data_IF_254415352663
#
_entry.id   IF_254415352663
#
_cell.length_a   1.000
_cell.length_b   1.000
_cell.length_c   1.000
_cell.angle_alpha   90.00
_cell.angle_beta   90.00
_cell.angle_gamma   90.00
#
_symmetry.space_group_name_H-M   'P 1'
#
loop_
_entity.id
_entity.type
_entity.pdbx_description
1 polymer ?
#
# COMPACT_ATOMS: atom_id res chain seq x y z
N UNK A 1 -9.58 -29.08 5.70
CA UNK A 1 -10.25 -28.27 6.52
C UNK A 1 -8.65 -27.09 6.26
N UNK A 2 -8.33 -26.25 5.48
CA UNK A 2 -7.45 -25.52 5.24
C UNK A 2 -7.47 -24.09 5.96
N UNK A 3 -6.95 -24.17 6.98
CA UNK A 3 -7.36 -22.79 7.89
C UNK A 3 -5.64 -22.23 7.39
N UNK A 4 -6.56 -21.35 6.35
CA UNK A 4 -5.45 -20.07 5.81
C UNK A 4 -5.14 -19.24 7.36
N UNK A 5 -3.27 -19.99 7.47
CA UNK A 5 -2.84 -18.60 8.73
C UNK A 5 -3.21 -17.41 7.86
N UNK A 6 -3.98 -16.42 8.65
CA UNK A 6 -3.68 -14.97 8.26
C UNK A 6 -2.28 -14.39 8.81
N UNK A 7 -2.23 -13.75 7.85
CA UNK A 7 -0.45 -13.15 8.01
C UNK A 7 -0.61 -11.83 7.85
N UNK A 8 0.19 -11.23 8.97
CA UNK A 8 0.17 -9.44 9.05
C UNK A 8 1.46 -8.91 8.58
N UNK A 9 1.34 -7.66 7.47
CA UNK A 9 2.39 -6.97 7.50
C UNK A 9 2.65 -5.44 8.22
N UNK A 10 3.67 -5.78 9.02
CA UNK A 10 3.40 -4.26 9.92
C UNK A 10 4.42 -3.43 8.86
N UNK A 11 4.53 -2.41 8.91
CA UNK A 11 5.35 -1.02 8.27
C UNK A 11 5.75 -0.10 9.19
N UNK A 12 6.84 0.45 9.55
CA UNK A 12 7.38 1.56 10.65
C UNK A 12 8.39 2.24 9.47
N UNK A 13 7.98 3.16 10.11
CA UNK A 13 8.83 4.59 9.53
C UNK A 13 9.04 5.29 10.65
N UNK A 14 10.71 5.34 11.45
CA UNK A 14 10.87 6.67 12.42
C UNK A 14 11.89 7.41 12.09
N UNK A 15 12.51 8.13 12.96
CA UNK A 15 13.93 8.45 13.72
C UNK A 15 14.92 7.59 14.27
N UNK A 16 15.99 6.94 13.27
CA UNK A 16 16.78 5.88 13.77
C UNK A 16 17.35 6.61 15.09
N UNK A 17 17.19 5.22 16.04
CA UNK A 17 17.04 5.15 17.11
C UNK A 17 17.78 3.65 17.85
N UNK A 18 18.15 3.49 18.94
CA UNK A 18 18.81 2.53 19.30
C UNK A 18 17.56 2.13 20.42
N UNK A 19 16.94 0.56 19.88
CA UNK A 19 15.89 0.10 20.65
C UNK A 19 14.32 0.03 20.00
N UNK A 20 14.47 0.36 18.50
CA UNK A 20 13.47 0.00 18.02
C UNK A 20 12.68 -1.45 17.58
N UNK A 21 13.26 -2.16 17.26
CA UNK A 21 13.38 -3.44 16.97
C UNK A 21 12.87 -4.46 18.06
N UNK A 22 14.01 -3.82 18.69
CA UNK A 22 13.70 -4.65 20.68
C UNK A 22 12.28 -4.38 21.08
N UNK A 23 11.77 -3.13 20.60
CA UNK A 23 10.49 -2.72 21.67
C UNK A 23 9.06 -3.19 20.77
N UNK A 24 9.35 -3.24 19.27
CA UNK A 24 8.35 -3.84 18.66
C UNK A 24 8.32 -5.45 18.05
N UNK A 25 9.60 -6.41 18.17
CA UNK A 25 9.64 -7.55 18.66
C UNK A 25 8.72 -7.63 20.28
N UNK A 26 9.03 -6.93 20.71
CA UNK A 26 8.15 -7.16 22.39
C UNK A 26 7.06 -7.20 22.28
N UNK A 27 6.21 -5.99 21.83
CA UNK A 27 5.23 -5.67 21.82
C UNK A 27 4.60 -7.38 20.62
N UNK A 28 4.88 -7.32 19.71
CA UNK A 28 4.50 -8.83 18.78
C UNK A 28 4.15 -10.24 19.64
N UNK A 29 5.33 -9.97 20.60
CA UNK A 29 5.83 -11.52 21.27
C UNK A 29 4.35 -11.75 22.48
N UNK A 30 4.53 -10.01 23.10
CA UNK A 30 3.03 -10.23 24.18
C UNK A 30 2.17 -10.62 23.50
N UNK A 31 1.69 -10.36 22.35
CA UNK A 31 0.52 -10.32 21.38
C UNK A 31 0.42 -11.73 20.82
N UNK A 32 1.71 -12.49 21.39
CA UNK A 32 2.35 -13.85 21.01
C UNK A 32 1.50 -14.02 19.61
N UNK A 33 2.50 -12.82 18.62
CA UNK A 33 2.33 -13.29 17.12
C UNK A 33 4.15 -13.98 16.97
N UNK A 34 4.24 -14.97 16.02
CA UNK A 34 5.17 -15.27 15.49
C UNK A 34 5.72 -14.64 14.36
N UNK A 35 6.65 -14.25 14.36
CA UNK A 35 7.20 -13.24 12.81
C UNK A 35 8.30 -14.19 12.33
N UNK A 36 7.47 -14.29 10.68
CA UNK A 36 7.84 -15.12 9.89
C UNK A 36 9.04 -14.48 8.86
N UNK A 37 9.25 -13.05 8.74
CA UNK A 37 10.49 -12.50 7.90
C UNK A 37 10.35 -10.51 8.51
N UNK A 38 11.73 -10.22 8.83
CA UNK A 38 11.84 -9.07 9.53
C UNK A 38 12.64 -8.46 8.18
N UNK A 39 12.79 -7.21 7.94
CA UNK A 39 13.31 -6.43 7.15
C UNK A 39 13.72 -5.26 7.53
N UNK A 40 14.74 -4.37 7.46
CA UNK A 40 14.60 -2.91 8.19
C UNK A 40 16.10 -2.61 6.71
N UNK A 41 15.97 -1.28 7.21
CA UNK A 41 16.92 -0.08 6.45
C UNK A 41 16.88 1.14 7.02
N UNK A 42 18.42 1.17 7.44
CA UNK A 42 18.82 2.62 7.78
C UNK A 42 19.08 3.27 6.52
N UNK A 43 18.32 4.75 6.61
CA UNK A 43 18.53 5.97 5.92
C UNK A 43 19.38 6.76 6.13
N UNK A 44 21.22 6.50 6.53
CA UNK A 44 22.20 7.36 6.96
C UNK A 44 21.78 8.59 6.22
N UNK A 45 21.56 9.34 5.02
CA UNK A 45 21.04 10.30 4.59
C UNK A 45 20.39 11.56 5.70
N UNK A 46 18.82 10.90 5.51
CA UNK A 46 17.78 11.69 6.27
C UNK A 46 17.56 10.91 7.76
N UNK A 47 19.02 9.78 8.09
CA UNK A 47 18.48 9.28 9.26
C UNK A 47 17.22 9.16 9.88
N UNK A 48 16.68 8.27 8.98
CA UNK A 48 15.30 7.75 9.01
C UNK A 48 15.48 5.86 9.15
N UNK A 49 14.72 5.40 9.89
CA UNK A 49 14.84 4.22 9.80
C UNK A 49 13.14 3.28 9.43
N UNK A 50 13.52 2.27 8.51
CA UNK A 50 12.41 2.31 7.99
C UNK A 50 12.51 0.27 8.40
N UNK A 51 11.00 0.01 8.89
CA UNK A 51 11.08 -1.71 8.94
C UNK A 51 9.70 -2.21 8.79
N UNK A 52 9.87 -3.40 7.97
CA UNK A 52 8.75 -4.59 7.44
C UNK A 52 8.54 -5.82 8.20
N UNK A 53 8.13 -5.79 8.98
CA UNK A 53 7.78 -7.08 9.31
C UNK A 53 6.67 -8.02 8.76
N UNK A 54 7.05 -9.45 8.16
CA UNK A 54 5.61 -10.20 8.41
C UNK A 54 5.37 -11.26 9.64
N UNK A 55 3.89 -10.98 10.11
CA UNK A 55 3.54 -12.16 11.19
C UNK A 55 2.89 -12.66 11.33
N UNK A 56 2.04 -13.75 12.19
CA UNK A 56 0.58 -14.06 12.34
C UNK A 56 1.11 -14.70 13.84
N UNK A 57 -0.52 -14.72 14.10
CA UNK A 57 -0.77 -15.00 15.70
C UNK A 57 -0.28 -16.61 15.72
N UNK A 58 0.35 -17.17 16.82
CA UNK A 58 0.30 -18.43 17.40
C UNK A 58 -0.95 -19.38 16.64
N UNK A 59 -0.27 -20.52 16.70
CA UNK A 59 -1.63 -21.42 15.76
C UNK A 59 -2.29 -21.98 17.66
N UNK A 60 -3.97 -21.48 17.18
CA UNK A 60 -4.95 -21.94 18.68
C UNK A 60 -4.73 -20.61 19.22
N UNK A 61 -4.36 -19.47 18.74
CA UNK A 61 -4.52 -18.33 19.33
C UNK A 61 -5.44 -17.52 18.70
N UNK A 62 -6.60 -17.08 19.72
CA UNK A 62 -7.53 -15.90 18.99
C UNK A 62 -7.03 -15.06 18.72
N UNK A 63 -6.41 -14.33 17.78
CA UNK A 63 -5.45 -12.86 17.59
C UNK A 63 -6.03 -11.74 17.88
N UNK A 64 -5.70 -11.05 18.74
CA UNK A 64 -6.45 -9.55 18.96
C UNK A 64 -5.82 -8.90 18.58
N UNK A 65 -6.33 -7.93 17.27
CA UNK A 65 -5.65 -7.08 16.35
C UNK A 65 -5.96 -5.72 16.92
N UNK A 66 -6.95 -5.82 17.26
CA UNK A 66 -7.01 -4.21 18.46
C UNK A 66 -6.23 -3.76 19.11
N UNK A 67 -5.84 -4.97 20.16
CA UNK A 67 -5.06 -4.90 21.13
C UNK A 67 -3.47 -4.90 20.66
N UNK A 68 -3.28 -5.28 19.57
CA UNK A 68 -1.73 -5.48 19.14
C UNK A 68 -1.71 -3.74 18.18
N UNK A 69 -2.97 -3.40 17.98
CA UNK A 69 -2.79 -2.11 17.53
C UNK A 69 -3.00 -0.51 18.62
N UNK A 70 -3.77 -1.03 19.94
CA UNK A 70 -3.19 -0.28 20.81
C UNK A 70 -1.94 -0.45 21.33
N UNK A 71 -1.31 -1.81 21.27
CA UNK A 71 0.31 -1.60 22.21
C UNK A 71 0.94 -0.86 20.93
N UNK A 72 1.21 -0.97 19.66
CA UNK A 72 1.82 -0.30 18.84
C UNK A 72 1.43 1.21 18.58
N UNK A 73 0.24 1.59 19.26
CA UNK A 73 0.40 2.80 19.30
C UNK A 73 1.07 3.68 20.29
N UNK A 74 0.71 2.63 21.56
CA UNK A 74 1.94 2.97 22.63
C UNK A 74 3.08 3.62 22.50
N UNK A 75 3.69 2.59 22.45
CA UNK A 75 4.98 2.46 21.22
C UNK A 75 5.57 3.45 20.61
N UNK A 76 4.21 4.05 19.54
CA UNK A 76 4.53 4.99 18.34
C UNK A 76 4.82 6.35 19.19
N UNK A 77 3.91 6.59 20.02
CA UNK A 77 4.25 8.20 20.60
C UNK A 77 6.01 8.06 21.46
N UNK A 78 6.38 7.23 21.59
CA UNK A 78 7.70 6.89 22.50
C UNK A 78 8.95 6.79 21.29
N UNK A 79 8.80 6.73 20.41
CA UNK A 79 9.79 6.83 19.11
C UNK A 79 9.49 7.67 17.71
N UNK A 80 8.62 8.79 18.04
CA UNK A 80 7.94 9.44 16.89
C UNK A 80 7.35 8.52 15.67
N UNK A 81 7.08 7.41 16.10
CA UNK A 81 6.95 6.42 15.10
C UNK A 81 5.87 6.37 14.23
N UNK A 82 6.23 6.80 12.76
CA UNK A 82 4.64 6.42 11.42
C UNK A 82 4.82 4.53 11.45
N UNK A 83 3.34 4.20 11.46
CA UNK A 83 3.19 2.92 11.53
C UNK A 83 1.69 2.48 10.37
N UNK A 84 2.19 1.50 10.22
CA UNK A 84 0.95 0.79 9.17
C UNK A 84 0.94 -0.59 9.20
N UNK A 85 -0.50 -1.23 9.30
CA UNK A 85 -0.83 -2.55 9.68
C UNK A 85 -1.85 -3.34 8.54
N UNK A 86 -1.67 -3.86 7.90
CA UNK A 86 -2.02 -4.98 7.36
C UNK A 86 -1.97 -5.75 6.73
N UNK A 87 -3.99 -6.82 6.63
CA UNK A 87 -3.61 -7.65 6.77
C UNK A 87 -3.55 -8.67 5.53
N UNK A 88 -2.37 -9.90 4.91
CA UNK A 88 -2.06 -10.28 3.70
C UNK A 88 -3.39 -10.64 3.08
N UNK A 89 -4.59 -11.49 3.78
CA UNK A 89 -5.78 -12.24 3.33
C UNK A 89 -6.20 -10.78 2.62
N UNK A 90 -6.23 -9.42 2.55
CA UNK A 90 -7.29 -8.67 2.22
C UNK A 90 -5.87 -8.18 0.70
N UNK A 91 -6.98 -8.00 -0.08
CA UNK A 91 -6.23 -7.55 -1.30
C UNK A 91 -6.13 -6.29 -1.56
N UNK A 92 -4.73 -5.81 -2.25
CA UNK A 92 -4.50 -4.37 -1.77
C UNK A 92 -5.54 -3.81 -2.64
N UNK A 93 -6.26 -2.45 -2.04
CA UNK A 93 -6.28 -1.49 -2.90
C UNK A 93 -6.35 -0.74 -3.80
N UNK A 94 -5.79 -0.44 -5.04
CA UNK A 94 -5.42 0.50 -6.21
C UNK A 94 -6.56 1.00 -6.77
N UNK A 95 -5.43 2.14 -6.86
CA UNK A 95 -6.22 3.34 -7.74
C UNK A 95 -5.17 3.44 -8.98
N UNK A 96 -5.09 2.97 -10.55
CA UNK A 96 -4.57 3.53 -11.52
C UNK A 96 -4.33 4.65 -12.28
N UNK A 97 -3.40 5.37 -11.84
CA UNK A 97 -3.34 6.38 -12.78
C UNK A 97 -2.53 6.26 -14.11
N UNK A 98 -3.72 6.63 -15.53
CA UNK A 98 -2.97 6.48 -16.63
C UNK A 98 -2.97 7.35 -17.70
N UNK A 99 -2.30 7.59 -18.82
CA UNK A 99 -2.26 8.60 -19.43
C UNK A 99 -2.88 8.12 -21.02
N UNK A 100 -2.63 8.53 -22.06
CA UNK A 100 -2.77 8.09 -23.56
C UNK A 100 -2.89 6.48 -23.74
N UNK A 101 -1.56 5.91 -23.61
CA UNK A 101 -0.96 4.88 -24.21
C UNK A 101 -1.68 3.61 -22.67
N UNK A 102 -2.12 2.69 -23.73
CA UNK A 102 -2.96 1.59 -22.91
C UNK A 102 -1.88 0.22 -22.25
N UNK A 103 -0.86 0.01 -22.86
CA UNK A 103 0.24 -0.98 -22.76
C UNK A 103 0.38 -1.15 -21.30
N UNK A 104 0.17 -0.39 -20.32
CA UNK A 104 0.76 -0.83 -18.62
C UNK A 104 -0.68 -1.01 -18.32
N UNK A 105 -2.27 -0.27 -18.85
CA UNK A 105 -3.34 -0.49 -18.53
C UNK A 105 -3.49 -2.03 -18.50
N UNK A 106 -3.20 -2.50 -20.05
CA UNK A 106 -3.46 -3.85 -20.87
C UNK A 106 -2.69 -4.90 -19.86
N UNK A 107 -1.73 -4.81 -19.46
CA UNK A 107 -0.68 -5.32 -19.00
C UNK A 107 -1.17 -6.01 -17.40
N UNK A 108 -1.80 -4.92 -16.91
CA UNK A 108 -2.42 -4.21 -15.19
C UNK A 108 -3.51 -5.87 -15.24
N UNK A 109 -4.57 -5.35 -16.21
CA UNK A 109 -5.72 -6.06 -16.23
C UNK A 109 -5.77 -7.21 -16.72
N UNK A 110 -5.16 -7.65 -17.14
CA UNK A 110 -4.39 -8.98 -18.40
C UNK A 110 -3.94 -10.06 -16.75
N UNK A 111 -3.16 -9.76 -15.85
CA UNK A 111 -2.84 -10.30 -14.77
C UNK A 111 -3.15 -10.15 -14.04
N UNK A 112 -4.08 -9.09 -13.45
CA UNK A 112 -5.04 -8.76 -12.36
C UNK A 112 -6.48 -10.05 -12.64
N UNK A 113 -7.10 -10.19 -13.66
CA UNK A 113 -7.86 -11.52 -14.26
C UNK A 113 -7.58 -12.88 -14.37
N UNK A 114 -6.28 -13.11 -14.81
CA UNK A 114 -5.77 -14.32 -14.29
C UNK A 114 -5.31 -14.65 -12.62
N UNK A 115 -5.38 -13.86 -11.72
CA UNK A 115 -5.10 -13.54 -9.83
C UNK A 115 -3.54 -13.85 -10.23
N UNK A 116 -2.67 -13.23 -10.57
CA UNK A 116 -1.68 -12.89 -10.60
C UNK A 116 -0.96 -11.62 -9.91
N UNK A 117 -2.45 -11.27 -9.89
CA UNK A 117 -1.52 -9.69 -9.13
C UNK A 117 -3.13 -10.07 -8.02
N UNK A 118 -2.65 -10.16 -6.68
CA UNK A 118 -3.39 -9.61 -5.17
C UNK A 118 -3.82 -8.33 -4.35
N UNK A 119 -4.86 -8.20 -6.01
CA UNK A 119 -5.26 -6.66 -5.94
C UNK A 119 -6.42 -6.09 -6.18
N UNK A 120 -7.08 -5.50 -5.42
CA UNK A 120 -8.64 -4.54 -5.78
C UNK A 120 -8.25 -3.50 -6.26
N UNK A 121 -8.64 -3.32 -8.09
CA UNK A 121 -8.69 -1.80 -8.54
C UNK A 121 -9.76 -0.79 -8.21
N UNK A 122 -9.78 -0.15 -7.63
CA UNK A 122 -10.76 0.59 -6.78
C UNK A 122 -11.40 1.64 -8.32
N UNK A 123 -10.45 2.38 -8.63
CA UNK A 123 -10.65 3.11 -9.84
C UNK A 123 -9.57 2.75 -11.22
N UNK A 124 -9.62 3.39 -12.26
CA UNK A 124 -8.89 3.80 -13.10
C UNK A 124 -9.31 5.28 -13.04
N UNK A 125 -8.09 6.68 -13.18
CA UNK A 125 -7.74 7.86 -13.18
C UNK A 125 -7.18 8.07 -13.89
N UNK A 126 -7.47 8.95 -15.63
CA UNK A 126 -7.35 9.51 -16.69
C UNK A 126 -7.38 10.77 -17.15
N UNK A 127 -6.57 11.21 -17.35
CA UNK A 127 -6.59 12.98 -18.00
C UNK A 127 -6.88 13.16 -19.47
N UNK A 128 -7.34 11.56 -20.13
CA UNK A 128 -7.68 11.57 -21.37
C UNK A 128 -8.59 10.37 -21.22
N UNK A 129 -9.79 10.00 -22.27
CA UNK A 129 -10.69 9.24 -22.35
C UNK A 129 -10.02 8.17 -23.42
N UNK A 130 -9.62 7.63 -24.18
CA UNK A 130 -8.49 7.04 -24.56
C UNK A 130 -9.03 5.65 -24.12
N UNK A 131 -8.99 5.29 -22.77
CA UNK A 131 -8.89 4.18 -21.93
C UNK A 131 -10.08 3.90 -21.38
N UNK A 132 -11.22 4.14 -21.51
CA UNK A 132 -12.66 4.50 -20.75
C UNK A 132 -13.21 3.12 -20.89
N UNK A 133 -13.19 2.93 -22.34
CA UNK A 133 -14.14 1.72 -22.39
C UNK A 133 -13.30 0.15 -22.17
N UNK A 134 -12.09 0.43 -22.03
CA UNK A 134 -11.12 -0.69 -21.20
C UNK A 134 -11.59 -0.91 -19.75
N UNK A 135 -11.40 -0.08 -19.15
CA UNK A 135 -11.66 0.16 -17.86
C UNK A 135 -13.02 -0.35 -17.43
N UNK A 136 -13.98 0.22 -18.84
CA UNK A 136 -15.21 -0.12 -18.36
C UNK A 136 -16.12 -1.66 -18.84
N UNK A 137 -14.95 -2.29 -19.19
CA UNK A 137 -15.10 -3.73 -19.66
C UNK A 137 -14.60 -4.70 -19.00
N UNK A 138 -13.91 -4.25 -18.25
CA UNK A 138 -13.90 -5.30 -16.69
C UNK A 138 -14.36 -4.54 -15.31
N UNK A 139 -15.68 -3.89 -15.81
CA UNK A 139 -16.14 -3.66 -14.29
C UNK A 139 -15.76 -2.46 -13.73
N UNK A 140 -14.44 -2.08 -14.16
CA UNK A 140 -13.77 -1.06 -13.55
C UNK A 140 -13.94 0.72 -13.60
N UNK A 141 -14.75 1.38 -12.58
CA UNK A 141 -14.61 2.53 -12.39
C UNK A 141 -13.56 3.30 -12.83
N UNK A 142 -14.32 4.24 -14.35
CA UNK A 142 -13.15 5.30 -15.06
C UNK A 142 -13.16 6.63 -14.55
N UNK A 143 -12.33 7.14 -14.02
CA UNK A 143 -12.83 8.75 -13.74
C UNK A 143 -11.66 9.62 -14.07
N UNK A 144 -12.59 10.10 -15.20
CA UNK A 144 -11.92 11.67 -15.73
C UNK A 144 -11.18 12.78 -15.33
N UNK A 145 -10.05 13.41 -15.03
CA UNK A 145 -9.39 14.14 -14.87
C UNK A 145 -8.67 15.21 -15.45
N UNK A 146 -9.08 15.82 -16.34
CA UNK A 146 -8.69 16.75 -17.09
C UNK A 146 -7.37 17.51 -16.59
N UNK A 147 -6.16 17.38 -16.85
CA UNK A 147 -5.32 18.37 -16.04
C UNK A 147 -4.92 19.11 -16.91
N UNK A 148 -5.33 20.62 -16.89
CA UNK A 148 -4.14 22.24 -16.95
C UNK A 148 -3.53 22.67 -16.22
N UNK A 149 -2.43 23.77 -16.84
CA UNK A 149 -1.76 24.60 -15.94
C UNK A 149 -3.01 25.38 -14.76
N UNK A 150 -4.18 25.22 -15.03
CA UNK A 150 -4.70 26.28 -14.04
C UNK A 150 -5.50 25.66 -13.16
N UNK A 151 -5.97 24.25 -13.08
CA UNK A 151 -6.51 23.68 -12.77
C UNK A 151 -5.64 22.41 -12.05
N UNK A 152 -4.31 22.40 -12.02
CA UNK A 152 -3.77 21.27 -11.59
C UNK A 152 -4.09 21.14 -9.78
N UNK A 153 -3.46 22.10 -9.21
CA UNK A 153 -3.89 22.31 -7.30
C UNK A 153 -5.78 21.36 -7.35
N UNK A 154 -6.56 21.36 -8.09
CA UNK A 154 -7.79 21.34 -7.97
C UNK A 154 -8.38 20.10 -8.06
N UNK A 155 -7.33 19.56 -9.29
CA UNK A 155 -7.30 18.05 -9.40
C UNK A 155 -6.55 16.95 -8.70
N UNK A 156 -5.60 17.78 -8.13
CA UNK A 156 -4.93 16.89 -7.17
C UNK A 156 -5.76 16.80 -5.40
N UNK A 157 -6.05 17.58 -5.28
CA UNK A 157 -7.59 17.99 -4.13
C UNK A 157 -8.44 16.69 -4.76
N UNK A 158 -8.90 16.84 -5.67
CA UNK A 158 -10.12 15.56 -6.07
C UNK A 158 -9.47 14.00 -6.03
N UNK A 159 -8.25 14.50 -6.40
CA UNK A 159 -7.96 12.84 -6.79
C UNK A 159 -7.79 12.22 -5.18
N UNK A 160 -6.99 12.98 -4.29
CA UNK A 160 -6.86 12.52 -2.82
C UNK A 160 -8.34 12.57 -2.57
N UNK A 161 -9.48 12.79 -2.68
CA UNK A 161 -10.46 13.14 -2.09
C UNK A 161 -11.16 11.72 -2.73
N UNK A 162 -10.98 11.12 -3.80
CA UNK A 162 -11.49 9.98 -4.72
C UNK A 162 -10.19 8.41 -3.80
N UNK A 163 -9.41 8.55 -3.86
CA UNK A 163 -8.25 7.83 -2.44
C UNK A 163 -9.08 7.68 -1.21
N UNK A 164 -9.52 8.83 -0.46
CA UNK A 164 -10.00 8.65 0.76
C UNK A 164 -11.42 8.27 0.17
N UNK A 165 -12.22 7.81 -0.46
CA UNK A 165 -13.33 7.42 -0.61
C UNK A 165 -13.67 5.96 -1.13
N UNK A 166 -12.57 5.89 -1.99
CA UNK A 166 -12.55 4.93 -2.31
C UNK A 166 -11.29 3.35 -1.07
N UNK A 167 -11.43 4.43 -0.07
CA UNK A 167 -10.19 3.40 0.82
C UNK A 167 -8.91 2.90 -0.04
N UNK A 168 -8.55 3.46 -1.23
CA UNK A 168 -6.90 3.35 -2.14
C UNK A 168 -6.14 3.31 -0.77
N UNK A 169 -5.38 2.00 -0.47
CA UNK A 169 -3.95 2.19 -0.17
C UNK A 169 -3.18 2.00 -1.19
N UNK A 170 -2.72 2.29 -2.30
CA UNK A 170 -1.69 2.10 -3.45
C UNK A 170 -2.19 2.92 -4.58
N UNK A 171 -1.54 4.25 -4.76
CA UNK A 171 -1.53 4.34 -6.37
C UNK A 171 -0.27 3.97 -7.37
N UNK A 172 -0.61 3.28 -8.11
CA UNK A 172 0.14 3.39 -9.07
C UNK A 172 -0.15 4.16 -10.45
N UNK A 173 1.00 4.58 -10.66
CA UNK A 173 1.34 5.61 -12.17
C UNK A 173 1.32 5.06 -13.21
N UNK A 174 1.39 4.54 -14.51
CA UNK A 174 2.08 4.49 -15.32
C UNK A 174 3.35 5.65 -15.73
N UNK A 175 4.45 5.16 -16.23
CA UNK A 175 5.38 5.31 -16.16
C UNK A 175 5.41 6.58 -17.72
N UNK A 176 5.77 7.66 -17.31
CA UNK A 176 5.80 8.31 -18.61
C UNK A 176 6.85 8.09 -19.65
N UNK A 177 6.59 8.15 -20.95
CA UNK A 177 7.98 7.82 -21.46
C UNK A 177 9.08 9.25 -21.85
N UNK A 178 9.15 10.48 -21.00
CA UNK A 178 10.09 10.91 -20.55
C UNK A 178 10.90 10.13 -19.13
N UNK A 179 10.21 9.22 -18.76
CA UNK A 179 11.18 8.89 -17.44
C UNK A 179 12.17 7.80 -17.73
N UNK A 180 11.85 6.64 -19.35
CA UNK A 180 12.94 6.54 -20.10
C UNK A 180 14.46 7.38 -20.34
N UNK A 181 14.49 8.54 -20.65
CA UNK A 181 15.47 9.10 -21.16
C UNK A 181 16.46 8.96 -19.74
N UNK A 182 16.11 8.60 -18.45
CA UNK A 182 17.18 8.92 -17.51
C UNK A 182 18.25 7.54 -17.24
N UNK A 183 18.52 6.84 -17.64
CA UNK A 183 19.03 5.31 -17.58
C UNK A 183 20.20 5.34 -19.13
N UNK A 184 20.99 6.26 -19.13
CA UNK A 184 22.75 6.27 -19.20
C UNK A 184 23.64 6.23 -18.51
#
# INVERSE_FOLDING_TARGET
>A
MNTSTEHYILKINCPATSGIVAAISDCLARQQCYISELAQFDDEFTGQFFMRAVFRFNNGVTGDIDALRAGLGALAGGFDMQWQLFCSSQPTRVLLMVSKFDHCLTDLLYRHRKGELDMQITAVVSNHLDLRAMAEREGIRFIYLPISKDNKARQEAELMRIVDETGTCLLYTSPSPRDRSVSR
#
